data_IF_196609540287
#
_entry.id   IF_196609540287
#
_cell.length_a   1.000
_cell.length_b   1.000
_cell.length_c   1.000
_cell.angle_alpha   90.00
_cell.angle_beta   90.00
_cell.angle_gamma   90.00
#
_symmetry.space_group_name_H-M   'P 1'
#
loop_
_entity.id
_entity.type
_entity.pdbx_description
1 polymer ?
#
# COMPACT_ATOMS: atom_id res chain seq x y z
N UNK A 1 10.09 -4.48 39.25
CA UNK A 1 9.22 -4.18 37.54
C UNK A 1 9.95 -2.96 36.77
N UNK A 2 10.11 -3.52 35.79
CA UNK A 2 10.80 -2.83 34.24
C UNK A 2 9.61 -1.98 33.71
N UNK A 3 9.37 -1.19 33.32
CA UNK A 3 8.49 -0.78 32.32
C UNK A 3 9.11 -0.19 30.73
N UNK A 4 8.55 0.21 30.07
CA UNK A 4 9.14 0.19 28.66
C UNK A 4 9.13 2.32 28.76
N UNK A 5 10.07 2.90 27.75
CA UNK A 5 10.30 4.02 27.92
C UNK A 5 9.00 5.07 27.59
N UNK A 6 8.93 5.73 27.95
CA UNK A 6 7.80 6.70 28.35
C UNK A 6 7.83 7.27 26.48
N UNK A 7 9.06 7.40 25.57
CA UNK A 7 8.97 7.60 24.38
C UNK A 7 8.27 6.24 23.43
N UNK A 8 7.75 5.13 24.12
CA UNK A 8 8.28 3.91 23.11
C UNK A 8 7.14 4.23 22.07
N UNK A 9 7.48 4.04 20.87
CA UNK A 9 6.43 4.13 19.46
C UNK A 9 5.57 3.17 19.39
N UNK A 10 4.69 3.01 19.99
CA UNK A 10 3.66 2.04 19.49
C UNK A 10 3.04 2.31 18.32
N UNK A 11 2.82 1.23 17.17
CA UNK A 11 2.19 2.04 16.11
C UNK A 11 1.95 0.34 15.26
N UNK A 12 1.50 0.41 14.16
CA UNK A 12 1.46 -0.26 13.00
C UNK A 12 1.91 -0.21 11.62
N UNK A 13 1.96 -1.24 11.27
CA UNK A 13 3.13 -1.67 9.85
C UNK A 13 2.11 -2.32 9.19
N UNK A 14 2.02 -1.40 7.30
CA UNK A 14 1.29 -2.13 6.57
C UNK A 14 2.23 -2.23 5.21
N UNK A 15 2.27 -2.57 4.43
CA UNK A 15 2.95 -2.68 2.85
C UNK A 15 2.00 -2.59 2.10
N UNK A 16 2.27 -0.90 0.94
CA UNK A 16 1.52 -0.63 0.34
C UNK A 16 0.66 -1.51 -0.76
N UNK A 17 1.16 -2.35 -1.83
CA UNK A 17 0.88 -3.01 -2.46
C UNK A 17 -0.27 -4.10 -1.61
N UNK A 18 -0.29 -4.28 -0.34
CA UNK A 18 -1.34 -5.10 0.27
C UNK A 18 -2.59 -4.23 0.84
N UNK A 19 -2.11 -2.79 0.55
CA UNK A 19 -3.87 -2.62 1.43
C UNK A 19 -3.85 -1.34 0.46
N UNK A 20 -3.77 -0.61 -0.27
CA UNK A 20 -3.98 0.81 -0.45
C UNK A 20 -4.78 0.25 -2.04
N UNK A 21 -5.01 -0.91 -2.56
CA UNK A 21 -5.68 -0.64 -3.81
C UNK A 21 -5.44 0.25 -5.35
N UNK A 22 -6.21 0.37 -5.52
CA UNK A 22 -6.16 1.45 -6.77
C UNK A 22 -5.09 1.37 -7.21
N UNK A 23 -4.73 0.51 -8.26
CA UNK A 23 -3.73 -0.44 -8.66
C UNK A 23 -3.46 0.54 -9.85
N UNK A 24 -4.27 0.86 -10.70
CA UNK A 24 -4.64 1.86 -11.80
C UNK A 24 -4.38 3.05 -11.62
N UNK A 25 -5.10 3.83 -10.46
CA UNK A 25 -5.47 5.10 -10.16
C UNK A 25 -4.00 6.00 -10.12
N UNK A 26 -4.35 7.25 -10.32
CA UNK A 26 -3.08 8.39 -10.10
C UNK A 26 -2.19 8.06 -11.03
N UNK A 27 -1.77 7.16 -12.28
CA UNK A 27 -0.70 7.32 -13.09
C UNK A 27 0.43 6.22 -12.58
N UNK A 28 -0.25 5.45 -11.57
CA UNK A 28 0.36 3.92 -11.29
C UNK A 28 0.69 3.15 -12.49
N UNK A 29 2.10 2.84 -12.02
CA UNK A 29 2.10 1.79 -12.75
C UNK A 29 2.14 -0.06 -12.47
N UNK A 30 1.83 -0.59 -13.29
CA UNK A 30 1.96 -2.49 -13.01
C UNK A 30 3.09 -2.80 -11.98
N UNK A 31 2.84 -3.47 -11.07
CA UNK A 31 4.07 -4.00 -10.13
C UNK A 31 4.16 -5.44 -10.21
N UNK A 32 5.05 -6.16 -9.71
CA UNK A 32 5.37 -7.69 -9.92
C UNK A 32 3.80 -8.28 -8.97
N UNK A 33 3.06 -7.60 -7.90
CA UNK A 33 2.47 -8.12 -7.31
C UNK A 33 1.06 -7.97 -7.93
N UNK A 34 0.81 -7.12 -9.07
CA UNK A 34 -0.13 -6.44 -9.75
C UNK A 34 -0.70 -8.08 -11.18
N UNK A 35 0.51 -8.53 -11.38
CA UNK A 35 -0.01 -9.83 -12.15
C UNK A 35 0.11 -11.35 -11.02
N UNK A 36 -0.02 -11.29 -9.90
CA UNK A 36 -0.16 -12.21 -8.83
C UNK A 36 -1.42 -12.52 -8.41
N UNK A 37 -1.87 -13.92 -8.93
CA UNK A 37 -3.25 -13.69 -8.39
C UNK A 37 -3.80 -14.49 -7.03
N UNK A 38 -4.52 -14.59 -6.81
CA UNK A 38 -5.03 -15.20 -5.45
C UNK A 38 -5.08 -16.47 -5.26
N UNK A 39 -4.29 -17.15 -4.37
CA UNK A 39 -4.04 -18.47 -3.61
C UNK A 39 -5.06 -18.75 -2.21
N UNK A 40 -4.43 -19.61 -1.87
CA UNK A 40 -5.04 -20.18 -0.62
C UNK A 40 -4.66 -21.38 0.26
N UNK A 41 -4.58 -22.31 0.91
CA UNK A 41 -4.21 -22.91 2.03
C UNK A 41 -4.18 -24.08 0.86
N UNK A 42 -2.76 -24.99 0.69
CA UNK A 42 -3.01 -25.83 -0.66
C UNK A 42 -2.70 -25.57 -1.98
N UNK A 43 -3.18 -24.36 -2.54
CA UNK A 43 -3.34 -23.83 -3.83
C UNK A 43 -2.46 -22.23 -3.50
N UNK A 44 -0.83 -22.24 -4.58
CA UNK A 44 -0.43 -21.30 -4.54
C UNK A 44 -0.83 -20.04 -5.55
N UNK A 45 -0.47 -19.04 -5.08
CA UNK A 45 -0.66 -17.76 -5.97
C UNK A 45 0.20 -18.17 -7.35
N UNK A 46 -0.22 -17.83 -8.74
CA UNK A 46 0.32 -18.04 -9.68
C UNK A 46 0.85 -16.53 -10.11
N UNK A 47 1.97 -16.31 -10.98
CA UNK A 47 1.74 -15.38 -11.71
C UNK A 47 1.45 -14.95 -13.16
N UNK A 48 0.79 -14.53 -13.63
CA UNK A 48 0.65 -14.06 -15.41
C UNK A 48 1.63 -13.38 -15.82
N UNK A 49 1.75 -13.08 -17.13
CA UNK A 49 2.51 -12.68 -18.05
C UNK A 49 2.04 -11.16 -18.09
N UNK A 50 0.42 -11.14 -18.10
CA UNK A 50 0.07 -9.66 -18.20
C UNK A 50 -1.42 -9.68 -17.40
N UNK A 51 -2.03 -8.63 -16.97
CA UNK A 51 -3.34 -8.79 -16.38
C UNK A 51 -4.40 -9.51 -17.23
N UNK A 52 -5.02 -10.71 -16.65
CA UNK A 52 -5.78 -11.78 -17.52
C UNK A 52 -6.94 -11.47 -16.42
N UNK A 53 -8.53 -10.95 -17.41
CA UNK A 53 -9.38 -10.74 -17.03
C UNK A 53 -10.18 -12.18 -16.32
N UNK A 54 -9.81 -13.25 -16.84
CA UNK A 54 -10.68 -14.43 -15.98
C UNK A 54 -10.12 -14.83 -14.30
N UNK A 55 -9.18 -14.23 -14.45
CA UNK A 55 -8.22 -14.34 -13.23
C UNK A 55 -8.26 -13.16 -11.89
N UNK A 56 -8.24 -13.90 -10.76
CA UNK A 56 -8.26 -12.28 -9.45
C UNK A 56 -6.94 -12.03 -9.09
N UNK A 57 -7.22 -10.65 -8.79
CA UNK A 57 -5.50 -10.02 -8.56
C UNK A 57 -5.96 -9.50 -6.86
N UNK A 58 -5.77 -9.96 -6.21
CA UNK A 58 -6.37 -9.13 -4.61
C UNK A 58 -5.97 -7.75 -4.07
N UNK A 59 -4.66 -7.69 -5.06
CA UNK A 59 -4.16 -6.79 -4.75
C UNK A 59 -4.09 -5.38 -5.44
N UNK A 60 -5.00 -5.74 -6.12
CA UNK A 60 -5.70 -4.20 -7.34
C UNK A 60 -6.87 -3.49 -6.64
N UNK A 61 -7.34 -4.43 -5.32
CA UNK A 61 -8.38 -3.22 -4.90
C UNK A 61 -8.06 -2.94 -3.52
N UNK A 62 -7.07 -4.24 -2.69
CA UNK A 62 -6.51 -4.11 -1.34
C UNK A 62 -7.68 -3.76 -0.45
N UNK A 63 -8.01 -3.25 0.54
CA UNK A 63 -8.39 -2.67 1.17
C UNK A 63 -9.27 -1.56 1.03
N UNK A 64 -9.02 -1.12 -0.30
CA UNK A 64 -9.11 -0.07 -0.42
C UNK A 64 -8.76 1.64 0.46
N UNK A 65 -8.01 1.07 1.12
CA UNK A 65 -6.89 2.39 1.31
C UNK A 65 -6.38 3.94 0.30
N UNK A 66 -6.35 3.36 -0.31
CA UNK A 66 -5.93 4.48 -1.42
C UNK A 66 -7.03 5.70 -1.75
N UNK A 67 -8.13 5.58 -1.32
CA UNK A 67 -9.66 6.40 -1.32
C UNK A 67 -9.97 6.24 0.14
N UNK A 68 -9.85 5.56 0.72
CA UNK A 68 -9.98 5.68 2.62
C UNK A 68 -8.97 6.44 3.53
N UNK A 69 -7.74 6.94 3.05
CA UNK A 69 -6.79 7.11 4.15
C UNK A 69 -7.02 7.93 4.84
N UNK A 70 -8.00 8.99 4.67
CA UNK A 70 -8.57 9.85 6.26
C UNK A 70 -9.17 9.37 7.35
N UNK A 71 -9.98 8.12 6.72
CA UNK A 71 -10.96 7.43 7.48
C UNK A 71 -9.92 6.59 8.47
N UNK A 72 -9.14 5.95 7.85
CA UNK A 72 -8.68 4.94 8.74
C UNK A 72 -7.19 5.80 9.31
N UNK A 73 -6.35 6.92 8.78
CA UNK A 73 -5.55 7.03 10.14
C UNK A 73 -6.61 7.65 10.74
N UNK A 74 -7.66 8.44 11.05
CA UNK A 74 -8.28 8.90 12.18
C UNK A 74 -8.48 7.67 12.97
N UNK A 75 -8.86 6.31 12.61
CA UNK A 75 -9.03 5.02 13.29
C UNK A 75 -7.72 4.99 14.26
N UNK A 76 -6.65 4.71 13.71
CA UNK A 76 -5.44 4.72 14.05
C UNK A 76 -4.85 5.77 15.28
N UNK A 77 -5.13 6.81 14.66
CA UNK A 77 -4.83 7.90 16.21
C UNK A 77 -6.07 7.55 17.24
N UNK A 78 -7.20 6.92 16.87
CA UNK A 78 -8.35 6.90 17.88
C UNK A 78 -7.56 5.62 18.80
N UNK A 79 -7.03 4.86 18.32
CA UNK A 79 -6.68 3.49 19.16
C UNK A 79 -5.33 4.50 19.65
N UNK A 80 -4.49 5.12 19.29
CA UNK A 80 -3.55 5.89 19.83
C UNK A 80 -2.51 5.10 19.91
N UNK A 81 -2.23 5.10 18.69
CA UNK A 81 -0.54 4.72 17.44
C UNK A 81 0.27 6.03 17.41
N UNK A 82 1.28 6.22 17.95
CA UNK A 82 2.24 7.05 17.77
C UNK A 82 2.83 7.07 16.30
N UNK A 83 2.91 5.84 15.73
CA UNK A 83 3.68 5.80 14.66
C UNK A 83 2.70 4.63 13.68
N UNK A 84 2.85 4.86 12.34
CA UNK A 84 2.37 4.10 11.11
C UNK A 84 3.68 3.61 10.11
N UNK A 85 4.29 2.95 10.04
CA UNK A 85 4.92 2.13 9.06
C UNK A 85 4.26 2.14 7.79
N UNK A 86 4.30 2.31 6.75
CA UNK A 86 4.16 2.03 5.23
C UNK A 86 5.25 2.15 4.39
N UNK A 87 5.21 1.20 3.63
CA UNK A 87 5.78 1.46 2.08
C UNK A 87 4.94 2.31 1.11
N UNK A 88 6.18 3.02 0.15
CA UNK A 88 5.65 3.89 -0.83
C UNK A 88 5.53 3.06 -2.19
N UNK A 89 4.61 2.70 -2.33
CA UNK A 89 4.63 2.29 -3.62
C UNK A 89 5.63 2.79 -5.29
N UNK A 90 6.61 1.96 -5.54
CA UNK A 90 7.37 2.65 -6.15
C UNK A 90 6.85 2.41 -7.71
N UNK A 91 5.78 2.23 -7.93
CA UNK A 91 5.55 2.23 -9.53
C UNK A 91 4.41 3.22 -9.27
N UNK A 92 4.14 3.84 -8.34
CA UNK A 92 3.38 4.80 -8.07
C UNK A 92 4.57 6.01 -8.70
N UNK A 93 6.03 6.48 -7.58
CA UNK A 93 6.73 7.09 -8.16
C UNK A 93 7.59 6.69 -9.47
N UNK A 94 7.60 5.93 -10.15
CA UNK A 94 8.15 5.63 -10.91
C UNK A 94 7.48 4.12 -12.01
N UNK A 95 6.45 4.60 -12.57
CA UNK A 95 5.31 3.85 -13.20
C UNK A 95 5.87 2.41 -14.29
N UNK A 96 6.63 3.22 -14.83
CA UNK A 96 7.70 2.27 -15.70
C UNK A 96 9.36 1.89 -15.53
N UNK A 97 9.97 2.38 -14.09
CA UNK A 97 10.88 1.95 -13.40
C UNK A 97 12.23 2.71 -13.98
N UNK A 98 11.33 3.71 -14.84
CA UNK A 98 12.53 4.64 -15.44
C UNK A 98 12.70 6.24 -14.82
N UNK A 99 13.94 6.61 -14.90
CA UNK A 99 13.79 8.39 -14.00
C UNK A 99 13.27 9.10 -14.83
N UNK A 100 12.95 8.93 -15.74
CA UNK A 100 12.59 10.26 -16.96
C UNK A 100 10.87 10.27 -16.81
N UNK A 101 10.32 9.46 -16.06
CA UNK A 101 8.55 9.75 -16.47
C UNK A 101 8.70 10.08 -14.81
N UNK A 102 8.82 11.46 -14.69
CA UNK A 102 8.10 12.36 -13.34
C UNK A 102 6.45 12.58 -13.81
N UNK A 103 6.24 11.56 -12.45
CA UNK A 103 4.23 11.79 -12.33
C UNK A 103 4.26 13.49 -11.95
N UNK A 104 3.29 13.72 -12.78
CA UNK A 104 2.36 15.08 -12.33
C UNK A 104 1.20 14.86 -11.71
N UNK A 105 0.67 15.41 -10.45
CA UNK A 105 0.13 14.99 -9.66
C UNK A 105 0.19 13.41 -8.89
N UNK A 106 -0.52 13.76 -7.82
CA UNK A 106 -0.77 12.86 -6.77
C UNK A 106 0.34 12.81 -5.45
N UNK A 107 1.27 13.39 -5.74
CA UNK A 107 2.30 12.78 -4.40
C UNK A 107 1.59 13.88 -3.02
N UNK A 108 0.85 13.93 -2.62
CA UNK A 108 -0.37 14.16 -1.22
C UNK A 108 -0.84 13.18 -0.19
N UNK A 109 -0.46 11.56 -1.10
CA UNK A 109 -0.78 10.83 -0.38
C UNK A 109 0.46 10.23 0.03
N UNK A 110 1.40 10.12 -0.33
CA UNK A 110 2.54 9.74 0.10
C UNK A 110 2.79 9.72 1.34
N UNK A 111 2.93 11.56 1.74
CA UNK A 111 3.81 12.08 2.74
C UNK A 111 2.87 12.18 4.24
N UNK A 112 1.77 12.11 3.67
CA UNK A 112 0.46 12.12 5.32
C UNK A 112 1.04 11.17 5.65
N UNK A 113 1.24 9.70 5.74
CA UNK A 113 1.94 8.46 6.17
C UNK A 113 2.97 9.37 7.16
N UNK A 114 3.80 10.37 7.23
CA UNK A 114 4.18 10.54 8.29
C UNK A 114 4.02 11.22 9.41
N UNK A 115 2.50 11.50 9.89
CA UNK A 115 1.80 11.71 10.48
C UNK A 115 2.50 12.91 11.98
N UNK A 116 1.69 14.04 11.70
CA UNK A 116 2.22 15.51 12.03
C UNK A 116 3.28 16.22 12.15
#
# INVERSE_FOLDING_TARGET
MTKLPQNFMWGGALAANQFEGGYDKGGKGLSVIDVMTSGAHGKARQITESIDPNHYYPNHEGIDFYHRYKEDIALFKEMGLKCLRTSIAWTRIFPNGMKMCQMKKDLPFMIVSLMN
#
